data_IF_802311020393
#
_entry.id   IF_802311020393
#
_cell.length_a   1.000
_cell.length_b   1.000
_cell.length_c   1.000
_cell.angle_alpha   90.00
_cell.angle_beta   90.00
_cell.angle_gamma   90.00
#
_symmetry.space_group_name_H-M   'P 1'
#
loop_
_entity.id
_entity.type
_entity.pdbx_description
1 polymer ?
#
# COMPACT_ATOMS: atom_id res chain seq x y z
N UNK A 1 -19.22 -14.03 -52.08
CA UNK A 1 -17.96 -14.78 -51.69
C UNK A 1 -18.18 -12.99 -50.79
N UNK A 2 -17.90 -11.79 -51.10
CA UNK A 2 -17.85 -10.52 -50.44
C UNK A 2 -18.78 -10.27 -49.25
N UNK A 3 -19.94 -11.05 -49.11
CA UNK A 3 -20.82 -10.87 -47.92
C UNK A 3 -20.47 -12.06 -47.06
N UNK A 4 -19.65 -13.72 -47.11
CA UNK A 4 -19.01 -13.81 -45.92
C UNK A 4 -17.80 -13.57 -45.24
N UNK A 5 -17.30 -12.25 -46.55
CA UNK A 5 -15.64 -11.74 -45.87
C UNK A 5 -15.99 -10.32 -44.80
N UNK A 6 -17.69 -10.21 -45.41
CA UNK A 6 -17.85 -9.44 -44.41
C UNK A 6 -18.30 -9.45 -43.05
N UNK A 7 -19.12 -11.07 -43.34
CA UNK A 7 -19.51 -10.97 -41.90
C UNK A 7 -18.00 -11.34 -40.96
N UNK A 8 -16.93 -11.95 -41.62
CA UNK A 8 -15.69 -12.47 -40.99
C UNK A 8 -15.19 -11.59 -40.31
N UNK A 9 -14.92 -10.11 -40.98
CA UNK A 9 -14.13 -9.01 -40.38
C UNK A 9 -15.38 -8.75 -39.42
N UNK A 10 -16.45 -8.59 -39.23
CA UNK A 10 -17.16 -8.21 -38.56
C UNK A 10 -17.46 -8.70 -37.33
N UNK A 11 -16.92 -10.19 -37.22
CA UNK A 11 -16.36 -11.35 -36.52
C UNK A 11 -15.47 -10.95 -35.61
N UNK A 12 -13.97 -11.11 -36.66
CA UNK A 12 -13.28 -10.60 -35.74
C UNK A 12 -12.71 -9.14 -34.98
N UNK A 13 -13.89 -7.86 -35.30
CA UNK A 13 -14.03 -6.88 -34.60
C UNK A 13 -15.00 -6.66 -33.70
N UNK A 14 -15.65 -8.02 -33.28
CA UNK A 14 -16.33 -8.00 -31.84
C UNK A 14 -15.16 -8.68 -30.75
N UNK A 15 -14.35 -9.63 -31.64
CA UNK A 15 -13.38 -10.36 -30.27
C UNK A 15 -12.67 -9.42 -30.05
N UNK A 16 -12.14 -8.47 -30.72
CA UNK A 16 -11.24 -7.27 -29.86
C UNK A 16 -11.66 -6.18 -29.11
N UNK A 17 -13.11 -6.34 -28.75
CA UNK A 17 -13.57 -5.22 -27.87
C UNK A 17 -13.89 -5.73 -26.49
N UNK A 18 -13.59 -7.48 -26.27
CA UNK A 18 -14.01 -8.21 -24.72
C UNK A 18 -12.10 -8.47 -24.32
N UNK A 19 -11.74 -7.71 -24.53
CA UNK A 19 -10.49 -7.01 -24.00
C UNK A 19 -10.31 -5.71 -22.77
N UNK A 20 -11.39 -5.87 -22.33
CA UNK A 20 -11.72 -5.09 -21.02
C UNK A 20 -10.60 -5.93 -19.96
N UNK A 21 -9.79 -5.66 -19.63
CA UNK A 21 -8.82 -5.98 -18.50
C UNK A 21 -9.69 -5.89 -17.13
N UNK A 22 -10.18 -7.35 -16.76
CA UNK A 22 -10.53 -7.53 -15.05
C UNK A 22 -9.57 -6.34 -14.63
N UNK A 23 -10.73 -4.91 -14.05
CA UNK A 23 -10.41 -4.74 -12.70
C UNK A 23 -10.94 -5.96 -11.93
N UNK A 24 -10.12 -6.28 -10.97
CA UNK A 24 -9.97 -7.46 -10.27
C UNK A 24 -10.78 -6.70 -9.12
N UNK A 25 -12.15 -6.79 -8.76
CA UNK A 25 -12.68 -6.27 -7.46
C UNK A 25 -12.49 -6.77 -6.72
N UNK A 26 -11.02 -7.50 -5.83
CA UNK A 26 -10.73 -7.87 -4.77
C UNK A 26 -11.39 -7.33 -4.19
N UNK A 27 -12.56 -8.07 -3.28
CA UNK A 27 -13.19 -7.94 -2.38
C UNK A 27 -12.31 -7.70 -1.01
N UNK A 28 -12.05 -5.89 -0.55
CA UNK A 28 -11.41 -5.24 0.56
C UNK A 28 -11.93 -5.51 1.88
N UNK A 29 -11.31 -6.27 2.75
CA UNK A 29 -11.33 -6.34 4.19
C UNK A 29 -12.01 -5.10 4.69
N UNK A 30 -12.89 -4.79 5.41
CA UNK A 30 -12.85 -3.65 6.14
C UNK A 30 -12.17 -2.44 6.72
N UNK A 31 -10.61 -3.38 7.35
CA UNK A 31 -9.62 -2.95 7.51
C UNK A 31 -8.73 -1.93 5.95
N UNK A 32 -8.90 -3.06 5.38
CA UNK A 32 -8.09 -2.59 3.81
C UNK A 32 -8.93 -1.32 3.47
N UNK A 33 -10.33 -1.41 3.48
CA UNK A 33 -11.16 -0.25 2.87
C UNK A 33 -10.78 1.20 4.00
N UNK A 34 -10.83 0.75 5.11
CA UNK A 34 -10.25 2.09 6.07
C UNK A 34 -8.99 2.49 5.57
N UNK A 35 -8.00 1.96 5.64
CA UNK A 35 -6.73 1.97 5.12
C UNK A 35 -6.83 2.53 3.79
N UNK A 36 -7.39 2.08 2.83
CA UNK A 36 -7.25 2.71 1.27
C UNK A 36 -8.08 4.10 1.56
N UNK A 37 -8.86 4.11 2.07
CA UNK A 37 -9.47 5.80 2.20
C UNK A 37 -8.76 6.62 3.26
N UNK A 38 -8.00 6.43 4.33
CA UNK A 38 -6.92 6.75 4.38
C UNK A 38 -6.07 7.77 3.61
N UNK A 39 -6.02 6.75 2.94
CA UNK A 39 -4.67 7.12 1.98
C UNK A 39 -4.51 7.95 1.33
N UNK A 40 -5.63 7.57 0.49
CA UNK A 40 -6.79 8.50 -0.68
C UNK A 40 -7.12 9.61 0.26
N UNK A 41 -6.88 10.06 0.99
CA UNK A 41 -7.40 11.38 1.89
C UNK A 41 -5.99 12.14 2.22
N UNK A 42 -4.58 11.47 2.45
CA UNK A 42 -3.58 12.29 2.53
C UNK A 42 -3.38 12.26 1.35
N UNK A 43 -3.93 12.41 0.07
CA UNK A 43 -3.55 12.73 -1.29
C UNK A 43 -2.96 11.91 -2.22
N UNK A 44 -2.70 10.67 -1.49
CA UNK A 44 -1.72 9.87 -2.63
C UNK A 44 -2.57 8.78 -3.49
N UNK A 45 -2.53 8.16 -4.09
CA UNK A 45 -3.19 7.71 -5.17
C UNK A 45 -2.62 5.95 -4.76
N UNK A 46 -3.42 5.53 -4.84
CA UNK A 46 -3.67 3.84 -4.46
C UNK A 46 -3.71 3.15 -6.00
N UNK A 47 -2.34 2.35 -6.45
CA UNK A 47 -2.35 1.56 -7.11
C UNK A 47 -2.60 0.30 -6.91
N UNK A 48 -2.51 -0.33 -5.74
CA UNK A 48 -3.12 -1.76 -5.71
C UNK A 48 -2.89 -1.56 -3.80
N UNK A 49 -3.74 -2.75 -3.74
CA UNK A 49 -3.71 -3.27 -2.43
C UNK A 49 -3.26 -4.82 -2.75
N UNK A 50 -1.93 -5.25 -1.72
CA UNK A 50 -0.99 -6.52 -1.31
C UNK A 50 -1.31 -7.54 -0.48
N UNK A 51 -1.78 -7.25 0.63
CA UNK A 51 -2.49 -8.11 1.50
C UNK A 51 -2.70 -7.59 2.71
N UNK A 52 -2.55 -8.39 3.92
CA UNK A 52 -2.56 -7.72 5.53
C UNK A 52 -1.62 -8.55 5.55
N UNK A 53 -0.18 -8.10 5.83
CA UNK A 53 1.04 -8.63 5.69
C UNK A 53 1.71 -9.00 7.29
N UNK A 54 0.40 -8.49 8.43
CA UNK A 54 0.94 -8.90 9.49
C UNK A 54 -0.70 -8.20 10.73
N UNK A 55 -0.64 -9.67 11.38
CA UNK A 55 -1.59 -8.89 12.42
C UNK A 55 -0.99 -9.74 14.16
N UNK A 56 -1.35 -8.60 14.87
CA UNK A 56 -0.49 -8.79 16.19
C UNK A 56 -0.79 -8.08 17.18
N UNK A 57 -0.82 -8.63 18.45
CA UNK A 57 -1.10 -7.70 19.97
C UNK A 57 -0.38 -6.76 20.09
N UNK A 58 -0.18 -5.33 20.31
CA UNK A 58 0.37 -4.66 20.43
C UNK A 58 0.32 -4.35 22.28
N UNK A 59 1.59 -4.72 22.43
CA UNK A 59 2.35 -4.34 23.92
C UNK A 59 3.06 -3.13 24.19
N UNK A 60 2.66 -2.58 25.69
CA UNK A 60 3.77 -1.26 25.89
C UNK A 60 5.20 -1.95 25.81
N UNK A 61 5.94 -3.16 25.86
CA UNK A 61 7.11 -3.66 26.00
C UNK A 61 7.61 -3.57 24.01
N UNK A 62 6.62 -4.03 23.34
CA UNK A 62 6.68 -4.37 21.69
C UNK A 62 6.99 -3.17 21.22
N UNK A 63 6.37 -1.50 21.45
CA UNK A 63 7.27 -0.40 21.17
C UNK A 63 8.97 0.19 21.20
N UNK A 64 9.18 -0.49 22.65
CA UNK A 64 10.65 -0.39 22.82
C UNK A 64 11.50 -1.68 21.93
N UNK A 65 11.25 -2.41 21.37
CA UNK A 65 12.10 -3.49 21.07
C UNK A 65 12.23 -3.14 19.01
N UNK A 66 12.74 -3.87 18.78
CA UNK A 66 12.69 -4.19 17.39
C UNK A 66 11.84 -5.37 17.05
N UNK A 67 11.22 -5.24 15.75
CA UNK A 67 11.21 -4.10 14.59
C UNK A 67 10.59 -3.14 15.11
N UNK A 68 9.30 -3.35 16.56
CA UNK A 68 8.65 -2.53 16.23
C UNK A 68 8.66 -0.83 16.67
N UNK A 69 10.08 -0.59 17.18
CA UNK A 69 10.49 0.42 17.77
C UNK A 69 10.91 1.68 16.74
N UNK A 70 11.42 0.54 15.24
CA UNK A 70 11.36 1.49 13.99
C UNK A 70 10.32 1.92 13.40
N UNK A 71 8.73 1.71 13.51
CA UNK A 71 7.75 1.96 12.90
C UNK A 71 6.71 2.45 14.20
N UNK A 72 7.07 2.59 15.15
CA UNK A 72 5.68 3.21 16.49
C UNK A 72 6.25 3.92 16.76
N UNK A 73 7.97 4.78 17.00
CA UNK A 73 8.17 5.96 17.36
C UNK A 73 8.77 7.02 16.26
N UNK A 74 7.53 6.73 15.33
CA UNK A 74 7.68 7.89 14.11
C UNK A 74 6.64 9.00 14.25
N UNK A 75 6.81 10.09 13.77
CA UNK A 75 6.25 11.06 13.88
C UNK A 75 4.59 10.83 13.53
N UNK A 76 4.01 11.18 14.56
CA UNK A 76 2.72 10.69 13.77
C UNK A 76 1.76 9.68 14.10
N UNK A 77 2.52 8.47 14.54
CA UNK A 77 2.01 7.10 15.16
C UNK A 77 1.94 7.41 16.30
N UNK A 78 0.45 6.88 16.84
CA UNK A 78 0.32 6.65 18.50
C UNK A 78 0.17 5.17 18.90
N UNK A 79 0.92 4.67 19.52
CA UNK A 79 0.85 3.65 20.09
C UNK A 79 -0.25 2.81 21.01
N UNK A 80 -1.10 4.61 21.67
CA UNK A 80 -1.77 4.58 23.17
C UNK A 80 -2.62 3.54 22.78
N UNK A 81 -3.62 3.62 21.98
CA UNK A 81 -4.85 3.44 21.24
C UNK A 81 -4.91 2.25 21.15
N UNK A 82 -3.90 1.18 20.64
CA UNK A 82 -3.36 0.24 20.02
C UNK A 82 -3.08 -0.96 21.31
N UNK A 83 -2.55 -0.23 22.41
CA UNK A 83 -2.14 -1.24 23.69
C UNK A 83 -3.38 -2.13 24.11
N UNK A 84 -2.88 -3.59 24.29
CA UNK A 84 -3.87 -4.64 24.32
C UNK A 84 -5.08 -4.86 23.01
N UNK A 85 -4.09 -4.59 22.07
CA UNK A 85 -5.22 -4.46 21.04
C UNK A 85 -4.70 -5.61 19.86
N UNK A 86 -5.28 -6.16 18.83
CA UNK A 86 -5.11 -6.59 17.70
C UNK A 86 -5.00 -4.98 16.77
N UNK A 87 -3.67 -5.41 16.04
CA UNK A 87 -3.22 -4.34 15.18
C UNK A 87 -3.31 -5.35 13.43
N UNK A 88 -4.20 -5.12 12.70
CA UNK A 88 -4.03 -5.45 11.94
C UNK A 88 -2.74 -4.30 10.97
N UNK A 89 -1.91 -4.64 9.57
CA UNK A 89 -1.20 -4.15 8.67
C UNK A 89 -1.52 -4.13 7.45
N UNK A 90 -2.12 -3.20 6.77
CA UNK A 90 -2.54 -3.50 5.78
C UNK A 90 -1.61 -2.76 4.47
N UNK A 91 -1.34 -3.29 3.43
CA UNK A 91 -0.13 -3.13 2.69
C UNK A 91 -0.77 -2.52 1.09
N UNK A 92 0.07 -1.51 0.79
CA UNK A 92 -0.77 -0.65 -0.47
C UNK A 92 0.77 -0.52 -0.99
N UNK A 93 0.25 -0.33 -2.74
CA UNK A 93 1.49 0.23 -3.66
C UNK A 93 0.80 1.76 -4.06
N UNK A 94 1.43 2.54 -3.59
CA UNK A 94 1.06 4.00 -4.00
C UNK A 94 1.81 4.89 -4.70
N UNK A 95 1.40 6.05 -5.15
CA UNK A 95 1.88 6.63 -6.01
C UNK A 95 1.59 8.35 -5.52
N UNK A 96 2.12 9.47 -5.81
CA UNK A 96 1.94 10.69 -5.60
C UNK A 96 3.09 10.79 -3.92
N UNK A 97 3.98 9.89 -3.39
CA UNK A 97 4.53 10.32 -2.50
C UNK A 97 5.16 10.87 -2.42
N UNK A 98 6.45 11.32 -0.92
CA UNK A 98 7.38 11.72 -1.71
C UNK A 98 9.22 10.99 -1.84
N UNK A 99 8.47 9.78 -1.62
CA UNK A 99 9.90 8.44 -1.19
C UNK A 99 9.65 8.00 -3.09
N UNK A 100 8.56 8.35 -3.91
CA UNK A 100 8.49 8.02 -5.40
C UNK A 100 9.54 8.79 -6.07
N UNK A 101 10.43 9.40 -5.60
CA UNK A 101 11.76 10.43 -6.40
C UNK A 101 12.87 9.80 -5.37
N UNK A 102 12.72 8.96 -4.30
CA UNK A 102 13.99 8.63 -3.24
C UNK A 102 14.89 8.29 -4.08
N UNK A 103 16.23 8.64 -3.91
CA UNK A 103 17.32 8.19 -4.19
C UNK A 103 18.38 8.42 -3.04
N UNK A 104 19.19 6.70 -2.80
CA UNK A 104 20.55 6.85 -1.89
C UNK A 104 21.57 6.12 -2.34
N UNK A 105 23.20 6.97 -2.52
CA UNK A 105 24.06 5.93 -4.20
C UNK A 105 23.31 5.64 -5.20
N UNK A 106 23.41 4.07 -5.42
CA UNK A 106 22.85 3.81 -7.00
C UNK A 106 22.11 3.48 -6.67
N UNK A 107 21.29 3.87 -5.34
CA UNK A 107 20.01 2.88 -5.04
C UNK A 107 18.59 3.72 -5.39
N UNK A 108 17.75 3.48 -6.55
CA UNK A 108 16.70 4.59 -6.66
C UNK A 108 15.51 3.99 -6.81
N UNK A 109 14.37 4.46 -6.37
CA UNK A 109 13.16 4.52 -6.30
C UNK A 109 12.32 4.52 -7.92
N UNK A 110 11.12 3.29 -7.66
CA UNK A 110 10.63 3.01 -9.02
C UNK A 110 9.62 4.16 -9.26
N UNK A 111 9.37 5.18 -8.87
CA UNK A 111 8.21 6.11 -8.72
C UNK A 111 7.25 5.49 -7.90
N UNK A 112 7.48 4.76 -7.28
CA UNK A 112 6.21 4.35 -6.29
C UNK A 112 6.67 4.38 -5.09
N UNK A 113 5.52 4.26 -3.91
CA UNK A 113 5.94 3.71 -2.80
C UNK A 113 5.04 2.45 -2.12
N UNK A 114 5.67 1.85 -1.13
CA UNK A 114 4.88 0.64 0.02
C UNK A 114 4.38 1.77 1.13
N UNK A 115 3.00 1.48 1.09
CA UNK A 115 2.49 2.09 1.99
C UNK A 115 2.10 0.74 3.46
N UNK A 116 2.26 1.03 4.23
CA UNK A 116 1.53 0.29 5.47
C UNK A 116 1.12 0.96 6.59
N UNK A 117 -0.36 0.74 6.31
CA UNK A 117 -1.43 0.72 7.36
C UNK A 117 -1.25 0.12 8.07
N UNK A 118 -1.68 0.70 9.70
CA UNK A 118 -1.26 -0.25 10.96
C UNK A 118 -2.97 0.29 11.35
N UNK A 119 -4.06 -0.77 11.61
CA UNK A 119 -5.35 -0.81 12.37
C UNK A 119 -5.44 -0.90 13.92
N UNK A 120 -6.15 -0.58 14.51
CA UNK A 120 -6.46 -1.25 16.13
C UNK A 120 -8.10 -1.06 16.26
N UNK A 121 -8.85 -1.57 15.92
CA UNK A 121 -10.52 -1.29 16.73
C UNK A 121 -11.09 -0.70 15.34
N UNK A 122 -10.44 -0.88 14.06
CA UNK A 122 -11.20 -0.20 12.96
C UNK A 122 -10.73 0.98 12.95
N UNK A 123 -9.94 1.50 13.63
CA UNK A 123 -9.38 3.14 13.91
C UNK A 123 -7.71 2.78 13.26
N UNK A 124 -7.08 3.86 12.33
CA UNK A 124 -5.65 4.01 12.15
C UNK A 124 -5.05 4.83 12.88
N UNK A 125 -3.98 3.90 13.61
CA UNK A 125 -3.17 4.09 14.81
C UNK A 125 -1.76 4.72 14.18
N UNK A 126 -1.34 3.86 13.45
CA UNK A 126 0.07 4.41 12.78
C UNK A 126 0.00 3.83 11.12
N UNK A 127 0.89 4.55 10.64
CA UNK A 127 1.46 4.38 8.70
C UNK A 127 3.21 4.55 9.34
N UNK A 128 3.40 3.62 7.78
CA UNK A 128 4.76 3.91 7.49
C UNK A 128 5.10 3.83 5.99
N UNK A 129 6.30 4.34 4.99
CA UNK A 129 6.09 3.97 4.24
C UNK A 129 7.51 3.93 3.81
N UNK A 130 7.81 2.74 2.62
CA UNK A 130 8.66 2.64 1.65
C UNK A 130 9.20 2.60 0.36
N UNK A 131 10.15 3.21 -0.10
CA UNK A 131 10.10 3.43 -1.97
C UNK A 131 10.13 1.93 -2.41
N UNK A 132 9.51 1.56 -3.62
CA UNK A 132 9.69 0.63 -3.78
C UNK A 132 10.83 0.45 -4.78
N UNK A 133 11.90 -0.31 -4.83
CA UNK A 133 13.39 -0.20 -5.59
C UNK A 133 13.59 -1.81 -5.91
N UNK A 134 14.98 -1.92 -6.59
CA UNK A 134 15.39 -3.02 -7.00
C UNK A 134 16.50 -3.56 -5.96
N UNK A 135 17.15 -2.55 -5.00
CA UNK A 135 18.17 -2.41 -4.74
C UNK A 135 18.28 -2.70 -3.09
N UNK A 136 18.06 -3.31 -2.04
CA UNK A 136 18.49 -3.69 -0.70
C UNK A 136 18.38 -2.26 0.16
N UNK A 137 17.75 -1.42 0.70
CA UNK A 137 17.79 -0.69 1.64
C UNK A 137 18.42 -1.31 3.32
N UNK A 138 19.25 -0.39 3.60
CA UNK A 138 19.84 -0.46 5.14
C UNK A 138 19.06 0.56 5.93
N UNK A 139 18.26 0.05 6.63
CA UNK A 139 17.93 1.51 7.42
C UNK A 139 16.45 0.82 7.99
N UNK A 140 15.66 2.18 8.65
CA UNK A 140 14.51 1.64 8.99
C UNK A 140 13.32 2.57 8.58
N UNK A 141 12.01 2.35 8.69
CA UNK A 141 11.26 3.19 7.62
C UNK A 141 11.26 4.42 7.98
N UNK A 142 10.10 5.03 7.24
CA UNK A 142 9.81 6.29 7.10
C UNK A 142 8.07 6.89 7.89
N UNK A 143 7.56 7.30 8.00
CA UNK A 143 6.12 7.52 8.19
C UNK A 143 5.55 7.43 7.05
N UNK A 144 3.93 7.71 7.60
CA UNK A 144 3.10 7.60 5.86
C UNK A 144 3.51 8.77 5.34
N UNK A 145 3.82 9.74 5.52
CA UNK A 145 4.44 11.62 4.83
C UNK A 145 5.71 11.52 4.34
N UNK A 146 6.52 10.31 4.24
CA UNK A 146 8.29 9.91 4.50
C UNK A 146 9.14 11.06 4.63
N UNK A 147 8.46 10.71 5.89
CA UNK A 147 9.44 11.38 7.36
C UNK A 147 10.12 10.62 8.37
N UNK A 148 11.23 10.93 8.69
CA UNK A 148 12.05 10.24 10.01
C UNK A 148 12.06 11.52 10.69
N UNK A 149 12.23 10.70 12.00
CA UNK A 149 12.54 11.63 13.15
C UNK A 149 14.11 12.66 13.11
#
# INVERSE_FOLDING_TARGET
MRKRLLCIILLLVVTILSGCRATENQELTENAEIAKLYIEKEGYIVLSYESNVSTYVLTKDMVKTLPYSMYWTLPGNDPKPAYGKTVSVEKFIVKNHPLDNYKSGNAKSKGKTEVYVHLANGEVVAGTSFPVMNEQLSGGYWNINGKTN
#
